data_IF_277387067737
#
_entry.id   IF_277387067737
#
_cell.length_a   1.000
_cell.length_b   1.000
_cell.length_c   1.000
_cell.angle_alpha   90.00
_cell.angle_beta   90.00
_cell.angle_gamma   90.00
#
_symmetry.space_group_name_H-M   'P 1'
#
loop_
_entity.id
_entity.type
_entity.pdbx_description
1 polymer ?
#
# COMPACT_ATOMS: atom_id res chain seq x y z
N UNK A 1 -19.74 -26.51 2.54
CA UNK A 1 -18.49 -25.65 2.40
C UNK A 1 -17.30 -26.78 2.75
N UNK A 2 -16.43 -26.19 1.51
CA UNK A 2 -15.21 -27.20 1.42
C UNK A 2 -14.34 -27.76 2.43
N UNK A 3 -14.24 -26.11 3.57
CA UNK A 3 -13.54 -26.19 4.54
C UNK A 3 -15.24 -26.15 6.05
N UNK A 4 -14.59 -26.95 6.84
CA UNK A 4 -15.79 -27.25 8.54
C UNK A 4 -15.34 -25.79 9.05
N UNK A 5 -15.13 -24.96 8.38
CA UNK A 5 -14.96 -23.80 9.25
C UNK A 5 -16.05 -23.03 9.91
N UNK A 6 -16.14 -22.87 11.51
CA UNK A 6 -16.97 -22.37 12.44
C UNK A 6 -16.96 -21.01 12.02
N UNK A 7 -17.90 -20.01 13.10
CA UNK A 7 -18.17 -18.38 12.90
C UNK A 7 -16.90 -18.28 13.29
N UNK A 8 -16.71 -18.69 14.31
CA UNK A 8 -14.99 -17.84 15.19
C UNK A 8 -13.80 -18.18 14.31
N UNK A 9 -13.56 -19.14 13.64
CA UNK A 9 -12.90 -19.67 12.73
C UNK A 9 -12.82 -18.35 11.80
N UNK A 10 -13.89 -18.33 11.19
CA UNK A 10 -13.87 -17.17 9.56
C UNK A 10 -13.54 -15.58 10.85
N UNK A 11 -14.05 -15.75 11.70
CA UNK A 11 -13.92 -14.24 12.73
C UNK A 11 -11.98 -14.05 12.78
N UNK A 12 -11.55 -15.28 13.12
CA UNK A 12 -9.97 -15.26 12.99
C UNK A 12 -9.27 -14.60 11.81
N UNK A 13 -9.90 -15.68 10.89
CA UNK A 13 -8.88 -15.31 9.42
C UNK A 13 -9.39 -13.99 8.87
N UNK A 14 -10.44 -13.38 9.18
CA UNK A 14 -10.99 -12.18 8.74
C UNK A 14 -9.81 -10.88 9.70
N UNK A 15 -9.57 -11.27 11.42
CA UNK A 15 -9.00 -10.01 12.12
C UNK A 15 -7.82 -10.53 11.46
N UNK A 16 -7.01 -11.46 11.02
CA UNK A 16 -5.67 -11.82 11.06
C UNK A 16 -4.94 -11.05 10.00
N UNK A 17 -6.04 -10.15 8.63
CA UNK A 17 -5.56 -9.37 7.57
C UNK A 17 -4.95 -8.10 8.44
N UNK A 18 -6.45 -7.74 9.46
CA UNK A 18 -6.25 -6.55 10.55
C UNK A 18 -5.16 -6.64 11.41
N UNK A 19 -4.62 -7.22 11.96
CA UNK A 19 -3.01 -7.86 12.66
C UNK A 19 -1.84 -6.98 12.16
N UNK A 20 -1.88 -7.64 10.72
CA UNK A 20 -0.62 -7.18 10.11
C UNK A 20 -0.93 -5.80 9.89
N UNK A 21 -2.14 -5.27 8.84
CA UNK A 21 -2.31 -3.69 8.44
C UNK A 21 -1.99 -2.97 9.87
N UNK A 22 -2.32 -3.16 11.13
CA UNK A 22 -2.21 -2.41 12.23
C UNK A 22 -1.12 -2.05 12.44
N UNK A 23 -0.14 -3.33 12.46
CA UNK A 23 1.36 -3.46 13.24
C UNK A 23 2.28 -2.59 11.81
N UNK A 24 1.87 -2.41 10.64
CA UNK A 24 2.57 -1.81 9.28
C UNK A 24 2.08 -0.39 9.02
N UNK A 25 1.14 -0.01 9.66
CA UNK A 25 0.15 1.41 8.96
C UNK A 25 1.58 2.25 9.71
N UNK A 26 1.77 2.08 11.12
CA UNK A 26 3.23 3.27 11.22
C UNK A 26 4.22 3.11 10.57
N UNK A 27 4.94 1.86 10.20
CA UNK A 27 5.70 1.73 9.79
C UNK A 27 6.47 1.91 8.51
N UNK A 28 5.12 1.93 7.08
CA UNK A 28 4.87 2.28 6.00
C UNK A 28 4.99 3.75 6.29
N UNK A 29 4.57 5.04 6.96
CA UNK A 29 5.31 6.24 6.81
C UNK A 29 6.96 6.36 6.81
N UNK A 30 7.43 5.53 7.77
CA UNK A 30 8.89 5.21 8.12
C UNK A 30 9.51 4.65 6.67
N UNK A 31 9.33 3.64 6.38
CA UNK A 31 9.72 3.22 5.14
C UNK A 31 9.78 3.88 3.81
N UNK A 32 8.31 4.81 3.62
CA UNK A 32 8.17 5.55 2.15
C UNK A 32 9.46 6.70 2.57
N UNK A 33 9.26 7.36 3.45
CA UNK A 33 9.90 8.82 3.84
C UNK A 33 11.95 8.55 3.22
N UNK A 34 12.04 6.72 4.20
CA UNK A 34 13.41 6.64 4.44
C UNK A 34 14.16 6.06 2.68
N UNK A 35 13.03 4.87 2.12
CA UNK A 35 13.76 4.00 1.24
C UNK A 35 12.70 4.87 -0.40
N UNK A 36 11.60 5.92 0.02
CA UNK A 36 11.34 6.62 -1.55
C UNK A 36 9.54 5.75 -1.42
N UNK A 37 8.73 7.01 -1.82
CA UNK A 37 6.96 6.50 -2.16
C UNK A 37 7.38 4.80 -3.02
N UNK A 38 7.78 4.99 -4.43
CA UNK A 38 7.52 4.04 -5.44
C UNK A 38 7.93 2.99 -4.85
N UNK A 39 8.89 2.48 -4.41
CA UNK A 39 9.65 1.25 -4.16
C UNK A 39 9.25 0.72 -2.96
N UNK A 40 8.41 1.28 -2.17
CA UNK A 40 7.46 1.19 -1.37
C UNK A 40 6.49 0.38 -1.32
N UNK A 41 5.30 0.86 -1.93
CA UNK A 41 4.36 0.88 -2.74
C UNK A 41 4.43 -0.11 -3.36
N UNK A 42 5.46 -0.39 -4.68
CA UNK A 42 5.94 -1.58 -5.53
C UNK A 42 6.00 -2.91 -4.55
N UNK A 43 6.35 -2.78 -3.52
CA UNK A 43 7.35 -3.86 -2.54
C UNK A 43 5.78 -4.36 -1.88
N UNK A 44 4.96 -3.73 -1.80
CA UNK A 44 3.67 -3.70 -0.32
C UNK A 44 2.46 -4.23 -1.77
N UNK A 45 2.47 -3.96 -2.71
CA UNK A 45 1.75 -3.96 -3.62
C UNK A 45 2.18 -6.02 -4.20
N UNK A 46 3.15 -5.81 -4.35
CA UNK A 46 3.76 -7.26 -5.01
C UNK A 46 3.47 -8.57 -3.25
N UNK A 47 3.86 -7.74 -2.68
CA UNK A 47 3.67 -8.92 -1.12
C UNK A 47 1.86 -9.22 -0.95
N UNK A 48 1.20 -7.96 -1.30
CA UNK A 48 -0.41 -8.40 -1.18
C UNK A 48 -0.99 -9.46 -1.71
N UNK A 49 -0.56 -8.42 -3.31
CA UNK A 49 -1.08 -9.47 -4.29
C UNK A 49 -0.51 -11.43 -4.49
N UNK A 50 0.61 -11.40 -3.96
CA UNK A 50 1.49 -12.66 -3.93
C UNK A 50 0.77 -13.70 -3.09
N UNK A 51 0.95 -12.85 -2.04
CA UNK A 51 -0.15 -13.75 -0.90
C UNK A 51 -1.43 -13.72 -1.05
N UNK A 52 -2.03 -13.28 -1.70
CA UNK A 52 -3.61 -13.27 -2.39
C UNK A 52 -3.47 -14.53 -2.77
N UNK A 53 -2.85 -14.07 -4.20
CA UNK A 53 -2.75 -15.65 -5.08
C UNK A 53 -2.33 -17.39 -4.08
N UNK A 54 -1.90 -16.65 -3.13
CA UNK A 54 -1.52 -18.04 -2.37
C UNK A 54 -2.53 -18.23 -1.70
N UNK A 55 -3.34 -17.73 -0.87
CA UNK A 55 -4.09 -17.79 0.36
C UNK A 55 -5.00 -18.86 -0.18
N UNK A 56 -5.47 -19.47 -1.64
CA UNK A 56 -6.52 -20.63 -1.75
C UNK A 56 -5.50 -21.56 -1.42
N UNK A 57 -4.34 -22.06 -2.34
CA UNK A 57 -3.67 -22.87 -1.84
C UNK A 57 -3.18 -22.95 -0.16
N UNK A 58 -2.95 -22.33 0.27
CA UNK A 58 -3.01 -21.94 1.93
C UNK A 58 -3.84 -22.81 2.28
N UNK A 59 -4.67 -22.59 2.05
CA UNK A 59 -6.14 -23.14 2.73
C UNK A 59 -6.10 -24.32 2.58
N UNK A 60 -5.70 -25.21 1.35
CA UNK A 60 -6.02 -26.56 1.04
C UNK A 60 -5.15 -27.09 2.05
N UNK A 61 -3.54 -26.57 2.41
CA UNK A 61 -2.60 -27.45 3.61
C UNK A 61 -3.33 -27.34 5.10
N UNK A 62 -3.35 -25.73 5.74
CA UNK A 62 -4.11 -25.91 6.90
C UNK A 62 -4.57 -24.77 6.94
N UNK A 63 -5.81 -24.35 7.99
CA UNK A 63 -6.28 -23.45 8.11
C UNK A 63 -5.41 -21.87 8.97
N UNK A 64 -4.24 -23.00 9.82
CA UNK A 64 -2.81 -21.53 10.42
C UNK A 64 -2.33 -21.15 8.74
N UNK A 65 -2.10 -21.50 7.93
CA UNK A 65 -1.43 -21.76 6.84
C UNK A 65 -1.94 -20.42 6.36
N UNK A 66 -3.85 -20.75 6.13
CA UNK A 66 -4.53 -19.72 5.43
C UNK A 66 -4.25 -18.38 6.42
N UNK A 67 -4.40 -18.25 7.56
CA UNK A 67 -4.06 -16.86 8.52
C UNK A 67 -2.94 -16.83 8.53
N UNK A 68 -1.68 -16.96 8.30
CA UNK A 68 -0.48 -16.47 8.04
C UNK A 68 -0.57 -15.90 6.93
N UNK A 69 -1.32 -16.42 5.47
CA UNK A 69 -0.59 -15.20 4.17
C UNK A 69 -2.39 -14.54 4.77
N UNK A 70 -3.12 -14.07 5.38
CA UNK A 70 -4.07 -13.26 5.57
C UNK A 70 -3.06 -12.31 6.55
N UNK A 71 -2.17 -12.70 7.37
CA UNK A 71 -1.51 -11.47 7.90
C UNK A 71 -0.57 -10.83 7.21
N UNK A 72 0.45 -11.87 6.23
CA UNK A 72 0.99 -11.17 5.32
C UNK A 72 0.48 -10.36 3.89
N UNK A 73 -1.08 -10.38 3.76
CA UNK A 73 -1.95 -9.31 2.68
C UNK A 73 -1.90 -8.17 3.39
N UNK A 74 -2.10 -8.37 4.72
CA UNK A 74 -2.29 -7.09 5.89
C UNK A 74 -1.44 -6.11 5.91
N UNK A 75 0.00 -6.59 6.14
CA UNK A 75 1.53 -6.43 6.24
C UNK A 75 1.65 -5.39 5.08
N UNK A 76 1.48 -5.93 4.04
CA UNK A 76 1.12 -5.17 2.26
C UNK A 76 0.34 -4.23 2.30
N UNK A 77 -1.12 -4.48 2.31
CA UNK A 77 -2.23 -3.69 2.90
C UNK A 77 -1.72 -2.03 3.73
N UNK A 78 -1.05 -2.58 4.88
CA UNK A 78 -0.71 -1.30 5.59
C UNK A 78 -0.06 -1.02 5.46
N UNK A 79 0.96 -1.03 4.46
CA UNK A 79 2.42 -0.10 4.04
C UNK A 79 1.65 0.49 2.76
N UNK A 80 0.75 0.21 1.93
CA UNK A 80 0.42 1.21 0.53
C UNK A 80 -0.10 2.55 1.21
N UNK A 81 -0.55 2.68 2.19
CA UNK A 81 -1.49 4.20 2.03
C UNK A 81 -0.32 5.15 2.40
N UNK A 82 0.36 4.58 3.35
CA UNK A 82 1.85 5.72 3.01
C UNK A 82 2.17 6.43 2.34
N UNK A 83 2.83 5.01 1.86
CA UNK A 83 3.62 5.30 0.39
C UNK A 83 2.54 5.77 -0.78
N UNK A 84 1.53 5.66 -1.07
CA UNK A 84 0.64 6.43 -1.44
C UNK A 84 0.34 8.04 -1.88
N UNK A 85 0.54 8.00 -0.14
CA UNK A 85 0.07 9.56 0.60
C UNK A 85 1.94 10.63 0.09
N UNK A 86 2.66 9.81 0.65
CA UNK A 86 4.40 10.29 0.26
C UNK A 86 4.50 10.41 -1.37
N UNK A 87 4.20 9.41 -2.05
CA UNK A 87 4.12 9.76 -3.59
C UNK A 87 3.24 11.39 -4.03
N UNK A 88 1.96 11.28 -3.30
CA UNK A 88 1.33 12.56 -3.81
C UNK A 88 2.09 13.85 -3.46
N UNK A 89 2.36 13.18 -1.99
CA UNK A 89 3.11 14.79 -1.07
C UNK A 89 4.31 15.21 -2.08
N UNK A 90 4.90 14.26 -2.57
CA UNK A 90 6.24 14.85 -3.36
C UNK A 90 6.06 15.05 -4.88
N UNK A 91 4.77 14.65 -5.38
CA UNK A 91 4.82 15.04 -6.91
C UNK A 91 3.56 16.11 -7.13
N UNK A 92 2.60 16.15 -6.14
CA UNK A 92 1.66 17.52 -6.29
C UNK A 92 1.72 18.36 -5.40
N UNK A 93 2.11 19.91 -5.90
CA UNK A 93 1.54 20.90 -5.63
C UNK A 93 0.92 21.05 -4.18
N UNK A 94 1.16 21.62 -3.50
CA UNK A 94 0.73 21.45 -1.80
C UNK A 94 -0.79 22.40 -1.60
N UNK A 95 -0.81 22.67 -3.01
CA UNK A 95 -2.42 23.37 -3.26
C UNK A 95 -3.06 22.69 -3.84
N UNK A 96 -2.91 21.75 -4.12
CA UNK A 96 -3.85 20.81 -5.05
C UNK A 96 -3.54 19.29 -4.38
N UNK A 97 -2.83 18.91 -3.45
CA UNK A 97 -2.39 18.09 -2.52
C UNK A 97 -3.86 17.34 -1.80
N UNK A 98 -3.95 18.04 -1.37
CA UNK A 98 -5.42 17.80 -0.55
C UNK A 98 -6.88 17.05 -1.83
N UNK A 99 -6.61 17.53 -2.82
CA UNK A 99 -7.70 16.65 -3.80
C UNK A 99 -6.67 15.97 -4.31
N UNK A 100 -5.75 15.61 -4.91
CA UNK A 100 -4.89 14.23 -4.84
C UNK A 100 -5.08 13.07 -3.98
N UNK A 101 -5.29 13.60 -2.35
CA UNK A 101 -5.36 12.82 -1.99
C UNK A 101 -6.46 12.01 -2.10
N UNK A 102 -7.40 13.05 -1.76
CA UNK A 102 -9.39 12.68 -2.04
C UNK A 102 -9.28 11.63 -3.23
N UNK A 103 -8.79 12.10 -4.75
CA UNK A 103 -8.94 11.20 -5.51
C UNK A 103 -8.44 9.55 -4.86
N UNK A 104 -7.06 9.34 -4.60
CA UNK A 104 -6.78 8.28 -3.86
C UNK A 104 -7.60 7.65 -3.18
N UNK A 105 -8.32 8.12 -2.02
CA UNK A 105 -9.21 7.41 -1.16
C UNK A 105 -10.94 7.32 -1.74
N UNK A 106 -10.91 7.93 -2.80
CA UNK A 106 -12.35 7.47 -3.68
C UNK A 106 -11.92 6.65 -4.57
N UNK A 107 -10.81 6.57 -5.36
CA UNK A 107 -10.26 5.20 -5.77
C UNK A 107 -10.42 3.89 -4.86
N UNK A 108 -9.91 3.72 -3.50
CA UNK A 108 -10.32 2.56 -2.66
C UNK A 108 -11.96 2.26 -2.59
N UNK A 109 -12.47 3.07 -2.16
CA UNK A 109 -13.99 3.40 -2.28
C UNK A 109 -14.54 2.37 -3.26
N UNK A 110 -14.34 2.94 -4.54
CA UNK A 110 -15.08 2.58 -5.58
C UNK A 110 -14.27 0.90 -5.83
N UNK A 111 -13.51 0.73 -5.33
CA UNK A 111 -12.97 -0.71 -5.60
C UNK A 111 -13.52 -2.00 -5.00
N UNK A 112 -13.26 -0.87 -3.43
CA UNK A 112 -14.90 -1.97 -2.76
C UNK A 112 -15.68 -2.01 -2.79
N UNK A 113 -16.68 -1.24 -3.68
CA UNK A 113 -17.97 -1.01 -4.24
C UNK A 113 -17.88 -2.34 -5.37
N UNK A 114 -17.17 -2.39 -6.43
CA UNK A 114 -16.39 -3.63 -7.35
C UNK A 114 -16.60 -4.86 -7.19
N UNK A 115 -15.80 -4.84 -5.80
CA UNK A 115 -15.32 -5.87 -5.21
C UNK A 115 -16.64 -6.82 -4.46
N UNK A 116 -17.36 -6.33 -3.61
CA UNK A 116 -18.70 -6.26 -2.90
C UNK A 116 -20.01 -6.67 -4.12
N UNK A 117 -19.71 -6.46 -5.18
CA UNK A 117 -20.74 -6.49 -6.19
C UNK A 117 -20.54 -7.55 -6.72
N UNK A 118 -19.05 -8.02 -7.55
CA UNK A 118 -18.83 -8.74 -8.33
C UNK A 118 -18.79 -10.39 -7.53
N UNK A 119 -18.24 -10.25 -6.18
CA UNK A 119 -17.73 -11.04 -5.24
C UNK A 119 -18.71 -12.39 -5.46
N UNK A 120 -20.14 -12.17 -5.00
CA UNK A 120 -21.33 -13.27 -5.28
C UNK A 120 -21.72 -13.62 -6.30
N UNK A 121 -21.03 -13.13 -7.14
CA UNK A 121 -21.48 -13.34 -8.54
C UNK A 121 -20.61 -14.48 -8.87
N UNK A 122 -19.03 -14.27 -8.65
CA UNK A 122 -18.40 -15.18 -8.99
C UNK A 122 -18.24 -16.50 -7.94
N UNK A 123 -18.20 -16.33 -6.82
CA UNK A 123 -18.08 -17.52 -6.01
C UNK A 123 -19.32 -18.17 -6.16
N UNK A 124 -20.48 -18.12 -7.01
CA UNK A 124 -21.74 -19.35 -6.99
C UNK A 124 -21.39 -19.56 -7.90
N UNK A 125 -20.71 -18.99 -9.07
CA UNK A 125 -20.52 -19.36 -10.52
C UNK A 125 -19.29 -20.42 -10.92
N UNK A 126 -18.08 -19.81 -10.51
CA UNK A 126 -16.56 -20.46 -10.01
C UNK A 126 -15.93 -21.07 -9.07
N UNK A 127 -16.68 -20.61 -8.27
CA UNK A 127 -16.54 -20.49 -6.32
C UNK A 127 -15.47 -19.81 -5.66
N UNK A 128 -15.01 -19.66 -4.89
CA UNK A 128 -14.48 -19.08 -3.99
C UNK A 128 -12.85 -18.75 -4.48
N UNK A 129 -12.14 -19.57 -4.59
CA UNK A 129 -10.45 -19.05 -4.75
C UNK A 129 -10.59 -18.46 -6.41
N UNK A 130 -11.53 -18.38 -6.92
CA UNK A 130 -11.50 -17.54 -8.39
C UNK A 130 -11.48 -16.02 -7.89
N UNK A 131 -12.00 -15.60 -7.10
CA UNK A 131 -11.74 -14.46 -6.51
C UNK A 131 -10.69 -13.67 -5.90
N UNK A 132 -9.61 -14.72 -5.63
CA UNK A 132 -8.23 -14.67 -4.78
C UNK A 132 -7.07 -14.80 -5.79
N UNK A 133 -7.54 -15.59 -6.95
CA UNK A 133 -6.82 -15.44 -8.14
C UNK A 133 -6.65 -14.10 -9.15
N UNK A 134 -8.12 -13.97 -9.63
CA UNK A 134 -8.38 -12.56 -10.34
C UNK A 134 -7.99 -11.65 -9.81
N UNK A 135 -8.14 -11.36 -8.45
CA UNK A 135 -7.97 -10.17 -7.54
C UNK A 135 -6.02 -10.09 -7.07
N UNK A 136 -5.57 -10.94 -7.19
CA UNK A 136 -4.10 -11.34 -7.01
C UNK A 136 -3.63 -11.32 -7.73
N UNK A 137 -3.69 -11.40 -9.69
CA UNK A 137 -2.95 -11.56 -10.14
C UNK A 137 -3.09 -9.94 -10.94
N UNK A 138 -4.60 -9.86 -11.15
CA UNK A 138 -4.99 -7.96 -11.06
C UNK A 138 -3.69 -7.23 -10.60
N UNK A 139 -3.25 -7.11 -9.65
CA UNK A 139 -2.71 -7.05 -8.71
C UNK A 139 -0.91 -6.60 -8.64
N UNK A 140 -0.69 -8.13 -9.48
CA UNK A 140 0.56 -8.68 -9.53
C UNK A 140 0.84 -7.64 -11.14
N UNK A 141 -0.10 -8.28 -12.01
CA UNK A 141 -0.39 -7.10 -13.09
C UNK A 141 0.16 -5.89 -12.60
N UNK A 142 -0.79 -5.06 -12.49
CA UNK A 142 -0.36 -3.68 -12.32
C UNK A 142 1.10 -3.29 -11.11
N UNK A 143 1.31 -3.92 -10.56
CA UNK A 143 2.48 -3.95 -9.56
C UNK A 143 3.79 -4.04 -11.14
N UNK A 144 3.82 -4.41 -11.87
CA UNK A 144 4.59 -5.09 -13.14
C UNK A 144 4.73 -3.74 -13.85
N UNK A 145 3.44 -2.88 -14.18
CA UNK A 145 2.88 -1.79 -14.88
C UNK A 145 3.85 -0.76 -14.03
N UNK A 146 3.51 -0.92 -12.57
CA UNK A 146 4.20 0.18 -11.70
C UNK A 146 5.51 0.18 -11.19
N UNK A 147 6.72 -0.91 -11.80
CA UNK A 147 7.79 -1.28 -11.55
C UNK A 147 8.50 -0.37 -12.73
N UNK A 148 7.57 -0.63 -13.81
CA UNK A 148 8.04 -0.45 -15.43
C UNK A 148 8.22 1.34 -15.70
N UNK A 149 6.82 1.46 -15.07
CA UNK A 149 6.12 2.93 -15.60
C UNK A 149 6.59 4.12 -14.29
N UNK A 150 6.24 3.34 -13.43
CA UNK A 150 6.29 4.67 -11.91
C UNK A 150 7.90 4.89 -11.65
N UNK A 151 7.48 6.78 -11.26
CA UNK A 151 8.95 7.56 -11.46
C UNK A 151 9.45 7.49 -9.80
N UNK A 152 10.40 7.05 -9.38
CA UNK A 152 10.85 7.83 -8.34
C UNK A 152 11.02 9.72 -8.29
N UNK A 153 10.24 9.89 -7.40
CA UNK A 153 10.69 11.41 -7.11
C UNK A 153 12.17 11.94 -6.91
N UNK A 154 12.95 11.98 -7.40
CA UNK A 154 14.34 12.58 -7.16
C UNK A 154 13.91 14.21 -6.77
N UNK A 155 14.32 14.52 -5.40
CA UNK A 155 14.07 15.94 -5.59
C UNK A 155 15.06 16.37 -6.67
N UNK A 156 15.47 17.16 -7.36
CA UNK A 156 16.39 17.79 -7.81
C UNK A 156 17.24 18.60 -6.94
N UNK A 157 18.39 18.46 -7.29
CA UNK A 157 19.31 18.93 -5.87
C UNK A 157 19.37 20.47 -5.52
N UNK A 158 18.52 21.21 -5.88
CA UNK A 158 17.87 22.53 -6.17
C UNK A 158 17.34 22.88 -4.92
N UNK A 159 16.54 22.01 -3.80
CA UNK A 159 16.25 22.58 -2.94
C UNK A 159 16.91 22.05 -1.50
N UNK A 160 18.02 21.09 -1.54
CA UNK A 160 18.65 21.38 -0.98
C UNK A 160 20.05 22.39 -0.49
N UNK A 161 20.46 22.74 -2.02
CA UNK A 161 21.05 23.68 -2.17
C UNK A 161 20.49 25.05 -1.98
N UNK A 162 19.04 25.27 -2.61
CA UNK A 162 18.61 26.67 -1.57
C UNK A 162 18.66 26.54 -0.92
N UNK A 163 18.04 25.82 0.56
CA UNK A 163 17.96 25.73 1.84
C UNK A 163 19.79 25.84 2.62
N UNK A 164 20.31 25.10 2.15
CA UNK A 164 22.05 25.36 2.16
C UNK A 164 22.40 27.08 2.01
N UNK A 165 22.31 27.09 0.96
CA UNK A 165 22.45 29.08 0.98
C UNK A 165 21.92 29.86 0.90
N UNK A 166 19.83 29.55 1.25
CA UNK A 166 19.25 30.51 2.39
C UNK A 166 20.24 30.60 3.56
N UNK A 167 20.34 29.47 4.07
CA UNK A 167 20.85 29.57 5.57
C UNK A 167 22.32 30.14 5.44
N UNK A 168 22.70 30.07 4.85
CA UNK A 168 24.50 30.57 4.90
C UNK A 168 24.12 32.01 4.57
N UNK A 169 23.00 32.18 3.36
CA UNK A 169 23.33 33.71 3.35
C UNK A 169 22.75 34.85 4.99
N UNK A 170 21.85 33.64 5.49
CA UNK A 170 21.15 34.63 6.67
C UNK A 170 22.11 34.56 7.95
N UNK A 171 23.15 33.55 8.23
CA UNK A 171 24.25 33.85 8.64
C UNK A 171 25.57 34.77 8.63
N UNK A 172 25.37 34.91 7.11
CA UNK A 172 26.48 36.24 6.90
C UNK A 172 25.93 37.56 7.07
N UNK A 173 24.49 37.60 7.02
CA UNK A 173 24.16 38.91 7.23
C UNK A 173 24.30 39.16 8.93
N UNK A 174 23.59 38.33 9.54
CA UNK A 174 23.92 38.18 11.36
C UNK A 174 25.44 39.06 11.62
N UNK A 175 26.29 38.53 10.61
CA UNK A 175 28.01 38.84 11.29
C UNK A 175 28.15 40.02 10.64
N UNK A 176 27.50 40.95 9.79
CA UNK A 176 27.63 42.32 9.67
C UNK A 176 27.20 43.11 10.06
N UNK A 177 26.28 43.01 10.68
CA UNK A 177 25.51 43.62 11.92
C UNK A 177 26.03 44.01 13.26
N UNK A 178 27.27 43.11 13.89
CA UNK A 178 27.69 43.24 15.03
C UNK A 178 28.77 43.93 15.25
N UNK A 179 29.48 44.39 13.91
CA UNK A 179 30.70 45.31 14.04
C UNK A 179 30.08 46.57 13.68
#
# INVERSE_FOLDING_TARGET
>A
AQFHWDAAEVGIIQSALFWGYAATTVLGGFLATRFGGKRVLLAAVLLWSAMTVVAPFAASISTECFIASRVLVGIGEGLAPAAGINIVANWVPEAERSRAIATLGSGKNSGSILGLLIAPVVITSVGWPAMFYSFGILGLVWAAVWAVFGKDYVADDGLSAAASESSAAGGREEATTEE
#
